data_IF_247534615571
#
_entry.id   IF_247534615571
#
_cell.length_a   1.000
_cell.length_b   1.000
_cell.length_c   1.000
_cell.angle_alpha   90.00
_cell.angle_beta   90.00
_cell.angle_gamma   90.00
#
_symmetry.space_group_name_H-M   'P 1'
#
loop_
_entity.id
_entity.type
_entity.pdbx_description
1 polymer ?
#
# COMPACT_ATOMS: atom_id res chain seq x y z
N UNK A 1 -18.52 1.72 24.92
CA UNK A 1 -18.59 0.87 23.89
C UNK A 1 -17.63 0.70 23.35
N UNK A 2 -17.07 -0.85 22.82
CA UNK A 2 -15.98 -1.57 22.38
C UNK A 2 -15.26 -0.45 21.14
N UNK A 3 -14.49 -0.01 21.32
CA UNK A 3 -13.12 1.08 20.19
C UNK A 3 -13.04 -0.58 18.92
N UNK A 4 -13.90 -0.03 18.28
CA UNK A 4 -13.82 -0.18 16.63
C UNK A 4 -12.29 0.10 16.00
N UNK A 5 -11.80 -0.96 15.69
CA UNK A 5 -10.21 -0.86 14.44
C UNK A 5 -10.34 -0.84 13.14
N UNK A 6 -9.63 -0.04 12.49
CA UNK A 6 -9.48 -0.38 11.42
C UNK A 6 -7.55 -0.02 10.62
N UNK A 7 -7.68 -0.71 9.46
CA UNK A 7 -6.48 -0.85 9.04
C UNK A 7 -6.91 -0.29 7.51
N UNK A 8 -6.54 1.28 7.25
CA UNK A 8 -6.73 1.72 6.58
C UNK A 8 -4.97 1.47 4.98
N UNK A 9 -5.29 1.20 4.19
CA UNK A 9 -4.05 1.28 3.12
C UNK A 9 -4.18 2.37 2.26
N UNK A 10 -3.11 3.04 2.34
CA UNK A 10 -3.10 4.25 1.48
C UNK A 10 -2.17 4.09 0.33
N UNK A 11 -3.26 4.85 -0.69
CA UNK A 11 -2.71 4.34 -2.20
C UNK A 11 -1.39 5.38 -2.47
N UNK A 12 -0.79 5.34 -3.66
CA UNK A 12 0.40 6.17 -4.41
C UNK A 12 -0.06 7.47 -4.56
N UNK A 13 -1.39 7.63 -5.04
CA UNK A 13 -2.01 8.73 -5.02
C UNK A 13 -2.56 10.28 -3.80
N UNK A 14 -2.26 9.24 -2.72
CA UNK A 14 -2.20 10.09 -1.52
C UNK A 14 -0.69 10.60 -0.89
N UNK A 15 0.57 10.05 -1.81
CA UNK A 15 1.69 10.49 -1.79
C UNK A 15 2.30 11.37 -2.61
N UNK A 16 2.01 10.91 -3.86
CA UNK A 16 2.40 11.91 -5.06
C UNK A 16 1.47 11.75 -6.03
N UNK A 17 0.57 13.39 -6.22
CA UNK A 17 -0.62 13.31 -6.80
C UNK A 17 -0.60 13.24 -8.43
N UNK A 18 0.58 13.49 -8.94
CA UNK A 18 0.73 13.79 -10.39
C UNK A 18 2.40 13.80 -10.73
N UNK A 19 2.71 13.98 -12.19
CA UNK A 19 4.20 13.94 -12.65
C UNK A 19 4.74 15.25 -12.43
N UNK A 20 4.04 16.48 -11.74
CA UNK A 20 4.50 17.49 -11.39
C UNK A 20 4.77 18.03 -10.39
N UNK A 21 4.24 17.43 -9.52
CA UNK A 21 3.92 16.81 -7.84
C UNK A 21 4.74 16.03 -7.11
N UNK A 22 6.07 16.15 -7.16
CA UNK A 22 6.91 15.15 -6.97
C UNK A 22 7.90 15.17 -5.98
N UNK A 23 8.25 16.59 -5.53
CA UNK A 23 9.18 17.10 -4.40
C UNK A 23 8.62 16.90 -3.05
N UNK A 24 9.80 16.46 -2.45
CA UNK A 24 9.90 15.99 -0.90
C UNK A 24 8.59 17.15 -0.28
N UNK A 25 8.43 18.67 -0.72
CA UNK A 25 7.21 19.45 -0.11
C UNK A 25 6.40 19.05 -0.57
N UNK A 26 5.77 18.49 -1.79
CA UNK A 26 4.54 18.15 -2.23
C UNK A 26 4.14 16.85 -1.99
N UNK A 27 5.12 15.87 -1.24
CA UNK A 27 4.93 14.62 -0.45
C UNK A 27 3.74 15.09 0.79
N UNK A 28 4.32 16.09 1.33
CA UNK A 28 4.15 16.15 2.37
C UNK A 28 2.51 16.78 2.64
N UNK A 29 2.78 17.86 1.65
CA UNK A 29 1.09 18.31 0.97
C UNK A 29 0.30 17.66 0.94
N UNK A 30 0.44 16.48 0.27
CA UNK A 30 0.31 15.14 -0.14
C UNK A 30 -0.90 14.19 1.26
N UNK A 31 0.75 13.92 1.78
CA UNK A 31 0.30 13.31 3.19
C UNK A 31 -0.56 14.19 4.74
N UNK A 32 -0.48 15.67 4.38
CA UNK A 32 -1.13 16.54 5.39
C UNK A 32 -2.51 16.30 4.81
N UNK A 33 -2.86 16.40 3.78
CA UNK A 33 -4.42 16.17 3.27
C UNK A 33 -4.97 14.92 3.61
N UNK A 34 -4.11 13.69 3.37
CA UNK A 34 -4.60 12.05 3.70
C UNK A 34 -4.95 12.28 5.07
N UNK A 35 -3.96 12.87 5.82
CA UNK A 35 -3.77 12.81 7.39
C UNK A 35 -5.43 13.32 8.12
N UNK A 36 -5.77 14.30 7.38
CA UNK A 36 -6.64 15.09 8.12
C UNK A 36 -7.87 14.45 7.94
N UNK A 37 -8.24 12.97 7.02
CA UNK A 37 -9.37 11.94 6.45
C UNK A 37 -9.27 11.14 7.43
N UNK A 38 -7.92 10.73 8.16
CA UNK A 38 -7.80 9.79 8.83
C UNK A 38 -8.09 10.82 10.50
N UNK A 39 -7.23 11.63 10.61
CA UNK A 39 -8.03 12.44 12.02
C UNK A 39 -9.60 12.58 11.91
N UNK A 40 -10.40 12.63 10.73
CA UNK A 40 -11.88 12.40 10.65
C UNK A 40 -12.34 11.14 11.55
N UNK A 41 -11.88 10.03 11.52
CA UNK A 41 -12.22 8.64 11.59
C UNK A 41 -11.61 8.51 13.07
N UNK A 42 -10.71 9.34 13.28
CA UNK A 42 -10.17 9.23 14.82
C UNK A 42 -11.01 9.71 16.06
N UNK A 43 -11.22 10.81 15.37
CA UNK A 43 -11.86 11.95 16.28
C UNK A 43 -13.69 11.04 16.16
N UNK A 44 -14.12 10.28 15.26
CA UNK A 44 -15.46 9.34 15.32
C UNK A 44 -15.11 8.41 16.15
N UNK A 45 -14.21 7.74 17.10
CA UNK A 45 -13.90 7.04 17.76
C UNK A 45 -12.85 5.72 17.30
N UNK A 46 -12.87 5.96 16.03
CA UNK A 46 -11.79 4.58 15.58
C UNK A 46 -10.37 4.84 16.17
N UNK A 47 -10.01 2.99 16.41
CA UNK A 47 -8.35 3.14 16.26
C UNK A 47 -8.38 2.77 14.91
N UNK A 48 -6.77 3.37 14.55
CA UNK A 48 -6.27 3.16 12.97
C UNK A 48 -5.01 2.31 13.16
N UNK A 49 -4.42 1.94 12.71
CA UNK A 49 -3.48 1.31 12.11
C UNK A 49 -3.43 1.41 10.20
N UNK A 50 -1.84 1.96 10.16
CA UNK A 50 -1.83 2.72 8.43
C UNK A 50 -0.91 1.83 8.06
N UNK A 51 -1.48 0.89 6.83
CA UNK A 51 -0.02 0.98 5.67
C UNK A 51 -0.13 1.95 4.67
N UNK A 52 0.86 1.82 3.43
CA UNK A 52 1.31 2.88 2.96
C UNK A 52 1.60 2.25 1.19
N UNK A 53 1.30 2.12 0.28
CA UNK A 53 2.07 2.43 -0.83
C UNK A 53 3.47 3.15 -0.89
N UNK A 54 4.59 2.72 -1.96
CA UNK A 54 6.00 3.14 -2.07
C UNK A 54 6.34 3.04 -3.58
N UNK A 55 5.54 3.06 -4.67
CA UNK A 55 5.60 2.28 -5.75
C UNK A 55 6.93 3.42 -6.43
N UNK A 56 6.37 4.65 -6.56
CA UNK A 56 7.43 6.29 -7.02
C UNK A 56 8.40 5.65 -6.26
N UNK A 57 8.88 6.59 -4.46
CA UNK A 57 9.38 6.54 -3.72
C UNK A 57 10.83 5.20 -3.83
N UNK A 58 10.51 3.84 -3.39
CA UNK A 58 11.06 2.95 -3.32
C UNK A 58 12.42 2.96 -5.08
N UNK A 59 11.43 3.64 -6.03
CA UNK A 59 12.25 3.51 -7.34
C UNK A 59 13.16 4.43 -7.23
N UNK A 60 12.63 5.77 -6.47
CA UNK A 60 13.70 7.02 -6.87
C UNK A 60 15.10 6.77 -5.57
N UNK A 61 14.53 6.13 -4.79
CA UNK A 61 15.77 5.69 -3.82
C UNK A 61 17.07 5.12 -4.71
N UNK A 62 16.35 3.58 -5.33
CA UNK A 62 17.19 2.73 -5.95
C UNK A 62 18.09 3.35 -6.59
N UNK A 63 17.16 4.33 -7.60
CA UNK A 63 18.07 5.53 -8.72
C UNK A 63 18.59 6.32 -8.76
N UNK A 64 18.90 6.63 -6.82
CA UNK A 64 19.69 7.58 -6.43
C UNK A 64 20.95 7.05 -6.09
N UNK A 65 21.29 5.18 -5.59
CA UNK A 65 22.06 4.48 -5.31
C UNK A 65 22.67 4.18 -6.35
N UNK A 66 21.86 3.48 -7.61
CA UNK A 66 22.46 3.26 -9.12
C UNK A 66 23.40 4.44 -9.46
N UNK A 67 23.13 5.68 -9.16
CA UNK A 67 23.55 7.13 -9.46
C UNK A 67 24.87 7.18 -8.89
N UNK A 68 24.91 7.24 -7.78
CA UNK A 68 26.16 7.56 -6.41
C UNK A 68 26.83 6.42 -6.90
N UNK A 69 26.45 5.56 -7.20
CA UNK A 69 27.57 3.79 -7.37
C UNK A 69 28.53 4.23 -8.61
N UNK A 70 27.84 4.66 -9.82
CA UNK A 70 28.43 4.76 -10.73
C UNK A 70 29.22 5.99 -10.98
N UNK A 71 28.76 7.29 -10.55
CA UNK A 71 29.40 8.60 -10.05
C UNK A 71 30.68 8.75 -9.29
N UNK A 72 30.24 7.86 -8.08
CA UNK A 72 31.06 8.64 -6.83
C UNK A 72 31.82 7.01 -6.31
N UNK A 73 31.75 6.13 -6.95
CA UNK A 73 31.94 4.77 -6.59
C UNK A 73 31.53 4.66 -5.20
N UNK A 74 30.37 4.76 -5.00
CA UNK A 74 29.35 4.61 -3.66
C UNK A 74 28.60 2.92 -3.43
N UNK A 75 28.50 2.40 -2.64
CA UNK A 75 27.85 1.00 -2.51
C UNK A 75 26.58 1.21 -3.01
N UNK A 76 26.20 0.36 -4.11
CA UNK A 76 24.92 0.14 -4.29
C UNK A 76 23.77 -0.31 -3.01
N UNK A 77 22.52 -0.25 -2.76
CA UNK A 77 21.31 -0.14 -1.86
C UNK A 77 20.55 -1.01 -2.24
N UNK A 78 20.42 -2.42 -2.03
CA UNK A 78 19.81 -3.47 -1.71
C UNK A 78 18.33 -2.75 -2.39
N UNK A 79 17.28 -3.77 -2.79
CA UNK A 79 16.00 -3.24 -2.70
C UNK A 79 15.34 -3.04 -1.87
N UNK A 80 15.08 -4.55 -0.65
CA UNK A 80 14.66 -4.21 0.39
C UNK A 80 15.33 -3.85 1.31
N UNK A 81 16.47 -2.89 1.24
CA UNK A 81 16.83 -1.53 2.15
C UNK A 81 16.11 -0.30 1.31
N UNK A 82 15.78 -0.10 0.38
CA UNK A 82 15.40 0.74 -0.42
C UNK A 82 13.68 0.63 0.13
N UNK A 83 13.13 -0.56 0.27
CA UNK A 83 12.17 -0.58 0.74
C UNK A 83 11.79 0.19 2.68
N UNK A 84 13.00 -0.06 3.25
CA UNK A 84 13.13 -0.18 4.52
C UNK A 84 13.69 1.81 4.66
N UNK A 85 13.97 2.35 4.00
CA UNK A 85 14.54 3.90 3.77
C UNK A 85 12.99 4.23 3.16
N UNK A 86 12.43 3.73 2.43
CA UNK A 86 10.72 4.17 2.12
C UNK A 86 9.96 4.13 3.37
N UNK A 87 10.21 3.40 3.79
CA UNK A 87 9.27 3.14 5.21
C UNK A 87 9.86 4.42 6.22
N UNK A 88 10.78 4.49 6.12
CA UNK A 88 11.54 5.71 7.06
C UNK A 88 10.87 7.16 6.90
N UNK A 89 11.15 7.63 5.69
CA UNK A 89 11.08 8.65 4.86
C UNK A 89 8.95 8.81 4.89
N UNK A 90 8.34 7.79 4.24
CA UNK A 90 7.01 8.16 4.17
C UNK A 90 6.71 8.18 5.57
N UNK A 91 6.59 6.98 6.15
CA UNK A 91 5.95 6.87 7.72
C UNK A 91 6.64 8.13 8.49
N UNK A 92 7.74 8.64 8.40
CA UNK A 92 7.83 9.87 9.31
C UNK A 92 7.10 11.49 8.63
N UNK A 93 6.80 11.25 7.29
CA UNK A 93 5.68 12.18 6.63
C UNK A 93 4.23 12.45 7.57
N UNK A 94 4.18 11.21 7.38
CA UNK A 94 2.57 10.64 7.75
C UNK A 94 2.44 10.68 9.53
N UNK A 95 3.51 9.79 9.98
CA UNK A 95 3.92 10.70 11.75
C UNK A 95 3.24 11.92 12.14
N UNK A 96 4.35 12.63 11.52
CA UNK A 96 4.48 13.80 11.68
C UNK A 96 3.02 14.98 11.16
N UNK A 97 2.74 14.55 9.75
CA UNK A 97 1.61 15.40 9.45
C UNK A 97 0.18 14.82 10.47
N UNK A 98 0.02 14.00 10.90
CA UNK A 98 -1.03 13.01 11.39
C UNK A 98 -1.14 13.72 13.26
N UNK A 99 -0.14 13.64 13.31
CA UNK A 99 0.37 14.32 15.02
C UNK A 99 0.44 15.63 14.79
N UNK A 100 0.85 16.41 14.01
CA UNK A 100 -0.04 17.60 14.48
C UNK A 100 -1.37 18.06 14.11
N UNK A 101 -2.03 17.48 13.01
CA UNK A 101 -3.53 17.41 13.04
C UNK A 101 -4.27 16.60 14.28
N UNK A 102 -3.95 15.66 14.99
CA UNK A 102 -4.27 15.78 16.49
C UNK A 102 -4.40 16.55 16.98
N UNK A 103 -2.75 17.28 17.30
CA UNK A 103 -3.10 18.19 18.36
C UNK A 103 -3.63 19.32 18.16
N UNK A 104 -4.08 19.62 16.86
CA UNK A 104 -4.39 21.11 16.43
C UNK A 104 -6.09 20.68 17.18
N UNK A 105 -6.84 19.31 16.95
CA UNK A 105 -7.95 19.23 17.14
C UNK A 105 -7.71 18.76 18.47
N UNK A 106 -7.27 18.56 19.52
CA UNK A 106 -6.81 18.73 21.18
C UNK A 106 -6.82 17.26 21.52
N UNK A 107 -6.46 16.06 20.30
CA UNK A 107 -6.69 14.63 20.51
C UNK A 107 -4.83 14.57 20.84
N UNK A 108 -4.81 13.89 22.13
CA UNK A 108 -4.28 13.57 22.61
C UNK A 108 -3.78 11.80 22.51
N UNK A 109 -3.43 11.79 21.25
CA UNK A 109 -2.64 10.18 20.73
C UNK A 109 -2.02 9.85 20.18
N UNK A 110 -0.53 9.15 20.57
CA UNK A 110 0.90 8.91 19.96
C UNK A 110 0.83 8.65 18.54
N UNK A 111 1.26 8.85 17.72
CA UNK A 111 1.53 8.48 16.44
C UNK A 111 2.89 7.60 16.27
N UNK A 112 3.44 6.30 15.68
CA UNK A 112 4.37 5.69 15.61
C UNK A 112 4.32 4.77 14.39
N UNK A 113 5.20 5.33 13.95
CA UNK A 113 6.28 4.50 12.75
C UNK A 113 6.92 3.26 13.28
N UNK A 114 6.46 2.00 12.75
CA UNK A 114 7.22 0.95 12.79
C UNK A 114 7.72 0.08 11.44
N UNK A 115 8.94 -0.09 11.38
CA UNK A 115 9.63 -0.48 10.27
C UNK A 115 9.06 -1.73 10.24
N UNK A 116 8.92 -2.30 8.94
CA UNK A 116 8.46 -3.89 9.40
C UNK A 116 8.62 -4.43 8.46
N UNK A 117 9.05 -5.65 8.64
CA UNK A 117 9.49 -6.60 7.98
C UNK A 117 8.26 -7.71 7.88
N UNK A 118 7.99 -8.25 6.49
CA UNK A 118 6.86 -9.32 5.96
C UNK A 118 7.44 -10.40 5.69
N UNK A 119 7.43 -11.72 6.28
CA UNK A 119 7.68 -12.90 5.50
C UNK A 119 7.31 -13.07 4.67
N UNK A 120 7.92 -14.04 3.24
CA UNK A 120 7.41 -14.16 2.02
C UNK A 120 8.21 -15.65 1.99
N UNK A 121 7.26 -16.65 0.99
CA UNK A 121 7.52 -17.84 0.29
C UNK A 121 9.21 -17.55 -0.67
N UNK A 122 10.07 -17.86 -0.10
CA UNK A 122 11.01 -18.35 -1.11
C UNK A 122 11.35 -18.79 -2.52
N UNK A 123 9.91 -19.82 -2.75
CA UNK A 123 9.69 -20.19 -3.78
C UNK A 123 8.44 -19.57 -4.71
N UNK A 124 8.38 -18.37 -4.10
CA UNK A 124 6.79 -17.75 -4.76
C UNK A 124 7.14 -17.78 -6.36
N UNK A 125 6.30 -18.13 -7.40
CA UNK A 125 6.15 -17.88 -8.20
C UNK A 125 6.76 -16.11 -8.93
N UNK A 126 6.44 -15.32 -8.34
CA UNK A 126 6.56 -13.69 -8.72
C UNK A 126 7.87 -13.61 -8.84
N UNK A 127 8.73 -14.39 -7.63
CA UNK A 127 10.11 -14.56 -8.23
C UNK A 127 10.60 -14.62 -9.74
N UNK A 128 9.99 -15.67 -10.41
CA UNK A 128 10.07 -15.77 -11.75
C UNK A 128 9.61 -15.19 -12.77
N UNK A 129 8.77 -14.68 -11.94
CA UNK A 129 7.92 -13.56 -12.77
C UNK A 129 7.40 -12.43 -12.35
N UNK A 130 8.68 -11.34 -12.67
CA UNK A 130 8.18 -10.20 -11.81
C UNK A 130 7.42 -9.40 -12.62
N UNK A 131 6.62 -9.16 -11.85
CA UNK A 131 5.31 -7.94 -12.25
C UNK A 131 4.84 -6.85 -11.72
N UNK A 132 5.59 -6.51 -10.48
CA UNK A 132 5.33 -5.12 -9.71
C UNK A 132 6.08 -4.15 -10.16
N UNK A 133 5.50 -3.27 -10.93
CA UNK A 133 6.51 -1.93 -11.58
C UNK A 133 7.15 -1.24 -10.40
N UNK A 134 8.01 -0.61 -10.56
CA UNK A 134 9.04 0.22 -9.61
C UNK A 134 9.64 1.72 -10.44
N UNK A 135 9.87 2.03 -9.77
CA UNK A 135 10.41 3.46 -10.10
C UNK A 135 9.29 4.69 -11.08
N UNK A 136 10.42 5.25 -12.43
CA UNK A 136 9.36 6.44 -13.31
C UNK A 136 9.72 5.38 -14.48
N UNK A 137 8.87 6.28 -14.84
CA UNK A 137 8.52 5.93 -16.38
C UNK A 137 9.94 6.06 -17.30
N UNK A 138 10.10 5.42 -18.44
CA UNK A 138 10.95 5.37 -19.42
C UNK A 138 10.87 5.20 -20.55
N UNK A 139 11.34 5.93 -21.67
CA UNK A 139 10.91 5.06 -23.18
C UNK A 139 11.10 4.02 -23.70
N UNK A 140 10.90 3.23 -24.39
CA UNK A 140 11.40 2.08 -25.30
C UNK A 140 13.02 1.63 -25.36
N UNK A 141 13.39 2.38 -25.56
CA UNK A 141 14.99 2.61 -26.29
C UNK A 141 16.01 2.39 -24.58
N UNK A 142 15.61 3.42 -23.59
CA UNK A 142 16.24 3.24 -22.47
C UNK A 142 15.82 1.74 -21.61
N UNK A 143 14.17 1.67 -21.39
CA UNK A 143 13.93 0.45 -21.48
C UNK A 143 14.83 -1.08 -21.27
N UNK A 144 15.08 -1.04 -22.85
CA UNK A 144 15.60 -1.97 -23.73
C UNK A 144 17.27 -2.01 -23.48
N UNK A 145 17.80 -0.55 -23.46
CA UNK A 145 19.32 -0.60 -22.87
C UNK A 145 19.54 -1.28 -21.42
N UNK A 146 18.13 -1.03 -20.36
CA UNK A 146 18.96 -1.44 -19.09
C UNK A 146 18.12 -2.92 -19.34
N UNK A 147 17.41 -3.45 -19.67
CA UNK A 147 17.25 -4.90 -19.79
C UNK A 147 18.36 -5.65 -20.38
N UNK A 148 19.12 -5.24 -21.26
CA UNK A 148 20.53 -5.72 -21.56
C UNK A 148 21.92 -5.29 -21.07
N UNK A 149 22.05 -4.03 -20.19
CA UNK A 149 22.73 -3.64 -19.17
C UNK A 149 22.76 -4.51 -17.92
N UNK A 150 21.38 -4.24 -17.52
CA UNK A 150 21.33 -4.31 -15.96
C UNK A 150 20.72 -5.30 -15.69
N UNK A 151 20.05 -6.37 -16.77
CA UNK A 151 19.47 -7.63 -16.51
C UNK A 151 17.79 -7.06 -15.95
N UNK A 152 17.72 -5.84 -15.97
CA UNK A 152 15.86 -5.47 -15.50
C UNK A 152 15.56 -6.36 -16.41
N UNK A 153 13.74 -6.98 -15.43
CA UNK A 153 12.91 -6.84 -16.16
C UNK A 153 11.96 -5.50 -16.52
N UNK A 154 11.62 -5.22 -17.78
CA UNK A 154 10.94 -4.33 -17.81
C UNK A 154 9.47 -4.50 -18.41
N UNK A 155 8.69 -3.61 -18.23
CA UNK A 155 6.94 -4.07 -19.11
C UNK A 155 6.60 -2.60 -19.54
N UNK A 156 5.94 -2.50 -20.33
CA UNK A 156 4.93 -1.33 -20.91
C UNK A 156 3.88 -1.52 -19.58
N UNK A 157 3.56 -0.10 -19.14
CA UNK A 157 3.00 0.22 -18.26
C UNK A 157 1.45 1.28 -18.89
N UNK A 158 0.69 0.66 -19.96
CA UNK A 158 -0.86 1.39 -19.76
C UNK A 158 -1.12 2.38 -20.83
N UNK A 159 0.09 2.24 -21.60
CA UNK A 159 0.25 3.13 -22.63
C UNK A 159 1.14 4.60 -22.03
N UNK A 160 1.27 4.69 -21.16
CA UNK A 160 2.40 5.72 -20.33
C UNK A 160 4.02 5.97 -20.90
N UNK A 161 4.08 4.39 -21.03
CA UNK A 161 5.91 4.44 -21.30
C UNK A 161 6.24 3.04 -20.36
N UNK A 162 7.26 2.86 -20.00
CA UNK A 162 7.94 1.39 -20.12
C UNK A 162 8.82 1.59 -17.85
N UNK A 163 7.96 0.89 -17.36
CA UNK A 163 8.44 0.62 -16.08
C UNK A 163 9.75 -0.81 -15.85
N UNK A 164 10.99 -0.57 -14.81
CA UNK A 164 11.34 -1.93 -13.96
C UNK A 164 9.94 -2.94 -13.36
N UNK A 165 10.23 -4.18 -13.83
CA UNK A 165 9.11 -4.78 -13.04
C UNK A 165 10.14 -5.73 -11.39
N UNK A 166 9.38 -5.75 -10.55
CA UNK A 166 10.28 -6.66 -9.33
C UNK A 166 9.52 -7.88 -9.47
N UNK A 167 9.70 -8.74 -8.43
CA UNK A 167 8.51 -9.51 -8.04
C UNK A 167 7.88 -9.22 -6.85
N UNK A 168 7.13 -9.59 -6.72
CA UNK A 168 5.68 -9.33 -5.64
C UNK A 168 4.95 -10.45 -5.25
N UNK A 169 5.99 -11.25 -4.33
CA UNK A 169 5.62 -12.29 -3.68
C UNK A 169 4.36 -11.96 -2.82
N UNK A 170 3.35 -12.80 -2.31
CA UNK A 170 2.51 -13.19 -1.37
C UNK A 170 2.93 -12.63 0.37
N UNK A 171 2.57 -11.87 0.79
CA UNK A 171 2.73 -11.94 2.30
C UNK A 171 2.58 -12.95 2.96
N UNK A 172 3.01 -13.86 4.06
CA UNK A 172 2.74 -14.85 5.05
C UNK A 172 2.67 -14.29 6.23
N UNK A 173 3.43 -13.15 6.81
CA UNK A 173 3.82 -12.88 8.60
C UNK A 173 3.94 -11.46 8.65
N UNK A 174 3.70 -11.16 9.60
CA UNK A 174 4.17 -9.79 9.70
C UNK A 174 5.19 -9.67 10.83
N UNK A 175 5.79 -9.89 10.96
CA UNK A 175 7.54 -10.14 11.59
C UNK A 175 7.29 -8.96 13.05
N UNK A 176 6.77 -8.41 13.06
CA UNK A 176 6.93 -7.50 14.06
C UNK A 176 5.45 -7.25 14.62
N UNK A 177 4.30 -8.21 14.23
CA UNK A 177 2.97 -8.38 14.26
C UNK A 177 2.82 -7.73 16.06
N UNK A 178 3.68 -8.35 17.06
CA UNK A 178 3.05 -8.23 18.50
C UNK A 178 3.73 -6.98 18.92
N UNK A 179 4.68 -6.02 18.61
CA UNK A 179 5.14 -5.04 18.73
C UNK A 179 3.75 -3.88 18.41
N UNK A 180 3.18 -4.25 17.03
CA UNK A 180 2.48 -3.68 16.36
C UNK A 180 0.98 -3.61 17.03
N UNK A 181 0.56 -5.18 17.80
CA UNK A 181 -0.71 -4.80 19.01
C UNK A 181 -0.67 -4.23 19.64
N UNK A 182 0.84 -4.39 20.66
CA UNK A 182 1.15 -3.65 21.99
C UNK A 182 0.92 -1.72 21.62
N UNK A 183 1.53 -1.36 20.94
CA UNK A 183 1.54 0.15 20.36
C UNK A 183 0.34 0.41 20.25
N UNK A 184 -0.92 -0.55 19.55
CA UNK A 184 -2.53 -0.34 19.37
C UNK A 184 -2.79 -0.09 20.56
N UNK A 185 -2.97 -1.39 21.57
CA UNK A 185 -3.25 -1.66 22.92
C UNK A 185 -3.10 -0.41 23.65
N UNK A 186 -1.93 -0.24 23.74
CA UNK A 186 -1.74 1.14 24.24
C UNK A 186 -2.31 2.83 24.18
N UNK A 187 -2.97 2.48 23.02
CA UNK A 187 -3.88 3.78 22.14
C UNK A 187 -2.79 4.42 21.22
N UNK A 188 -1.60 4.05 20.68
CA UNK A 188 -1.22 4.72 19.48
C UNK A 188 -2.23 4.19 18.52
N UNK A 189 -2.02 5.23 17.10
CA UNK A 189 -1.91 5.57 15.50
C UNK A 189 -0.63 4.63 15.01
N UNK A 190 -0.59 3.37 14.66
CA UNK A 190 0.55 2.77 14.19
C UNK A 190 0.55 2.60 12.46
N UNK A 191 1.79 3.07 12.27
CA UNK A 191 2.13 3.57 10.53
C UNK A 191 2.92 2.23 10.77
N UNK A 192 2.71 1.29 9.99
CA UNK A 192 3.12 0.01 9.63
C UNK A 192 2.91 -1.03 8.42
N UNK A 193 3.57 -1.89 7.75
CA UNK A 193 3.64 -2.89 6.79
C UNK A 193 3.81 -1.26 5.55
N UNK A 194 4.90 -0.61 5.55
CA UNK A 194 4.78 0.31 4.67
C UNK A 194 5.45 -0.14 3.53
N UNK A 195 5.22 0.54 2.50
CA UNK A 195 5.43 -0.06 0.99
C UNK A 195 5.49 -1.88 0.83
N UNK A 196 4.00 -2.75 1.60
CA UNK A 196 3.87 -3.84 1.65
C UNK A 196 4.95 -4.69 2.53
N UNK A 197 5.58 -3.77 3.51
CA UNK A 197 6.71 -4.41 4.55
C UNK A 197 7.77 -4.53 3.31
N UNK A 198 9.02 -4.63 4.40
CA UNK A 198 10.36 -5.50 3.86
C UNK A 198 10.28 -6.48 3.89
N UNK A 199 10.44 -7.25 2.45
CA UNK A 199 10.14 -8.65 1.93
C UNK A 199 11.54 -9.31 2.35
N UNK A 200 11.28 -10.49 3.51
CA UNK A 200 12.09 -11.27 3.94
C UNK A 200 11.56 -12.51 3.66
N UNK A 201 12.65 -13.43 3.76
CA UNK A 201 12.68 -15.20 3.96
C UNK A 201 13.27 -15.47 5.68
N UNK A 202 12.87 -16.65 5.37
CA UNK A 202 13.25 -17.44 6.62
C UNK A 202 14.50 -18.48 6.37
N UNK A 203 15.47 -18.45 6.72
CA UNK A 203 16.44 -19.46 6.44
C UNK A 203 16.21 -20.39 7.16
N UNK A 204 16.66 -20.51 8.35
CA UNK A 204 16.03 -21.28 9.69
C UNK A 204 15.80 -21.13 10.99
N UNK A 205 14.91 -21.21 11.71
CA UNK A 205 14.70 -20.56 13.04
C UNK A 205 14.95 -19.39 13.38
N UNK A 206 14.05 -18.63 12.67
CA UNK A 206 13.93 -17.62 12.32
C UNK A 206 15.00 -16.42 12.44
N UNK A 207 15.99 -16.91 11.59
CA UNK A 207 16.92 -16.00 10.54
C UNK A 207 16.55 -15.66 9.31
N UNK A 208 15.67 -14.36 9.74
CA UNK A 208 15.86 -13.47 8.89
C UNK A 208 16.36 -13.04 7.62
N UNK A 209 16.07 -13.22 6.49
CA UNK A 209 17.14 -12.57 5.04
C UNK A 209 16.35 -11.74 4.14
N UNK A 210 16.85 -10.35 3.92
CA UNK A 210 16.02 -9.47 3.04
C UNK A 210 16.45 -10.04 1.94
N UNK A 211 15.26 -10.20 0.67
CA UNK A 211 14.99 -10.45 -0.66
C UNK A 211 14.80 -8.97 -1.54
N UNK A 212 15.13 -9.62 -2.72
CA UNK A 212 14.91 -8.28 -3.92
C UNK A 212 13.34 -7.81 -4.38
N UNK A 213 12.21 -7.71 -3.52
CA UNK A 213 10.97 -7.66 -4.12
C UNK A 213 10.49 -7.01 -3.33
N UNK A 214 8.98 -6.24 -4.19
CA UNK A 214 8.19 -5.37 -3.82
C UNK A 214 7.22 -6.23 -3.49
N UNK A 215 6.59 -6.41 -1.95
CA UNK A 215 4.98 -6.79 -1.69
C UNK A 215 4.03 -5.84 -1.89
N UNK A 216 2.93 -6.45 -2.24
CA UNK A 216 1.71 -5.27 -2.42
C UNK A 216 0.74 -4.72 -1.66
N UNK A 217 1.08 -3.85 -1.26
CA UNK A 217 0.64 -2.85 0.11
C UNK A 217 -1.26 -3.26 0.18
N UNK A 218 -1.68 -3.42 -0.87
CA UNK A 218 -3.45 -4.04 -0.61
C UNK A 218 -3.05 -5.43 0.17
N UNK A 219 -2.04 -6.33 0.02
CA UNK A 219 -2.27 -7.74 0.53
C UNK A 219 -1.43 -7.73 1.67
N UNK A 220 -0.28 -6.88 1.54
CA UNK A 220 0.27 -6.83 3.12
C UNK A 220 -0.79 -6.10 4.26
N UNK A 221 -1.42 -5.10 3.84
CA UNK A 221 -2.83 -4.50 4.62
C UNK A 221 -3.70 -5.36 5.08
N UNK A 222 -4.13 -6.10 3.88
CA UNK A 222 -5.17 -7.39 4.51
C UNK A 222 -4.55 -7.81 5.72
N UNK A 223 -3.22 -9.01 5.44
CA UNK A 223 -2.62 -9.54 6.36
C UNK A 223 -2.69 -9.02 7.86
N UNK A 224 -2.47 -7.27 7.93
CA UNK A 224 -2.12 -7.12 8.75
C UNK A 224 -3.62 -7.12 9.66
N UNK A 225 -4.66 -6.22 8.65
CA UNK A 225 -5.77 -6.51 9.05
C UNK A 225 -6.34 -7.91 9.60
N UNK A 226 -6.34 -8.71 9.24
CA UNK A 226 -6.88 -10.27 9.68
C UNK A 226 -6.05 -10.21 11.00
N UNK A 227 -4.80 -10.22 11.17
CA UNK A 227 -3.80 -11.05 12.16
C UNK A 227 -4.14 -9.86 13.48
N UNK A 228 -4.38 -8.51 13.20
CA UNK A 228 -4.95 -7.58 14.60
C UNK A 228 -6.68 -7.58 14.81
N UNK A 229 -7.40 -8.59 14.16
CA UNK A 229 -8.77 -8.84 13.71
C UNK A 229 -9.97 -7.42 13.49
N UNK A 230 -9.12 -6.30 13.05
CA UNK A 230 -9.80 -5.42 12.50
C UNK A 230 -11.20 -4.96 12.00
N UNK A 231 -12.18 -4.15 12.48
CA UNK A 231 -13.37 -4.14 12.47
C UNK A 231 -13.41 -3.70 10.77
N UNK A 232 -12.47 -3.09 10.01
CA UNK A 232 -12.51 -2.51 9.30
C UNK A 232 -11.56 -2.35 8.33
N UNK A 233 -11.54 -2.77 6.97
CA UNK A 233 -10.16 -2.71 5.73
C UNK A 233 -10.58 -2.19 5.16
N UNK A 234 -10.44 -0.72 5.25
CA UNK A 234 -10.31 0.17 4.22
C UNK A 234 -8.98 0.51 2.96
N UNK A 235 -9.38 0.37 2.12
CA UNK A 235 -8.23 0.97 1.10
C UNK A 235 -8.73 2.33 0.36
N UNK A 236 -7.69 3.56 0.92
CA UNK A 236 -7.94 4.80 0.00
C UNK A 236 -7.39 4.66 -1.44
N UNK A 237 -8.23 4.92 -1.88
CA UNK A 237 -7.50 5.04 -3.75
C UNK A 237 -8.09 6.33 -4.31
N UNK A 238 -8.17 6.58 -5.71
CA UNK A 238 -8.06 7.83 -6.43
C UNK A 238 -9.55 7.64 -6.42
N UNK A 239 -10.44 6.78 -6.53
CA UNK A 239 -11.99 6.81 -6.85
C UNK A 239 -12.67 6.81 -5.93
N UNK A 240 -13.85 7.40 -5.60
CA UNK A 240 -14.95 7.44 -4.53
C UNK A 240 -15.44 6.34 -4.58
N UNK A 241 -15.75 5.75 -6.12
CA UNK A 241 -15.94 4.24 -5.45
C UNK A 241 -15.73 3.25 -6.54
N UNK A 242 -16.03 1.62 -6.33
CA UNK A 242 -15.43 1.01 -7.13
C UNK A 242 -16.69 0.88 -8.54
N UNK A 243 -16.70 1.05 -9.86
CA UNK A 243 -17.40 0.86 -10.99
C UNK A 243 -17.05 -0.99 -11.54
N UNK A 244 -18.40 -1.44 -11.99
CA UNK A 244 -18.17 -2.79 -13.26
C UNK A 244 -18.11 -2.01 -14.62
N UNK A 245 -17.88 -2.38 -15.21
CA UNK A 245 -17.29 -2.15 -16.69
C UNK A 245 -17.08 -0.76 -16.84
N UNK A 246 -16.08 -0.34 -16.34
CA UNK A 246 -15.30 0.73 -16.16
C UNK A 246 -14.96 1.09 -17.14
N UNK A 247 -14.96 2.73 -17.97
CA UNK A 247 -14.82 2.68 -18.97
C UNK A 247 -15.67 2.32 -20.48
N UNK A 248 -16.56 1.89 -20.15
CA UNK A 248 -17.87 1.41 -21.32
C UNK A 248 -19.06 2.40 -21.04
N UNK A 249 -20.03 1.71 -22.38
CA UNK A 249 -21.57 2.50 -21.98
C UNK A 249 -21.74 1.82 -21.38
N UNK A 250 -22.39 1.14 -20.44
CA UNK A 250 -22.92 -0.09 -19.44
C UNK A 250 -21.90 0.27 -17.90
N UNK A 251 -21.29 1.06 -17.67
CA UNK A 251 -20.28 1.46 -16.60
C UNK A 251 -21.74 1.25 -14.95
N UNK A 252 -21.20 0.69 -14.69
CA UNK A 252 -22.38 1.02 -13.13
C UNK A 252 -21.78 1.39 -11.78
N UNK A 253 -21.58 2.42 -11.19
CA UNK A 253 -21.25 2.38 -9.91
C UNK A 253 -21.52 1.67 -8.67
N UNK A 254 -21.00 1.10 -8.15
CA UNK A 254 -21.45 0.14 -6.69
C UNK A 254 -21.62 0.80 -5.62
N UNK A 255 -22.45 0.92 -4.75
CA UNK A 255 -22.35 1.22 -3.36
C UNK A 255 -22.06 0.31 -2.44
N UNK A 256 -22.45 -1.12 -2.77
CA UNK A 256 -22.13 -2.42 -1.63
C UNK A 256 -21.47 -3.62 -2.87
N UNK A 257 -21.28 -4.60 -2.41
CA UNK A 257 -21.25 -5.58 -3.22
C UNK A 257 -20.95 -6.61 -2.01
N UNK A 258 -21.34 -8.15 -2.30
CA UNK A 258 -20.69 -9.26 -1.43
C UNK A 258 -19.68 -9.88 -1.80
N UNK A 259 -18.87 -10.92 -0.89
CA UNK A 259 -18.07 -11.47 -1.18
C UNK A 259 -17.87 -12.40 -2.53
N UNK A 260 -19.09 -13.05 -2.87
CA UNK A 260 -19.79 -13.67 -3.81
C UNK A 260 -19.35 -12.89 -4.87
N UNK A 261 -20.49 -11.59 -5.29
CA UNK A 261 -20.51 -10.72 -6.18
C UNK A 261 -18.60 -10.58 -6.15
N UNK A 262 -17.95 -10.03 -5.64
CA UNK A 262 -16.59 -9.55 -6.12
C UNK A 262 -15.90 -10.74 -6.14
N UNK A 263 -15.56 -12.05 -6.13
CA UNK A 263 -15.24 -12.99 -6.58
C UNK A 263 -15.33 -13.39 -8.45
N UNK A 264 -17.33 -13.29 -8.73
CA UNK A 264 -17.67 -12.91 -9.58
C UNK A 264 -17.48 -12.15 -10.54
N UNK A 265 -17.46 -11.11 -10.05
CA UNK A 265 -16.50 -10.12 -11.39
C UNK A 265 -15.24 -10.25 -11.69
N UNK A 266 -14.37 -10.54 -10.26
CA UNK A 266 -13.16 -10.82 -10.80
C UNK A 266 -13.15 -11.92 -11.74
N UNK A 267 -13.61 -12.84 -11.45
CA UNK A 267 -13.00 -14.25 -12.48
C UNK A 267 -13.65 -13.91 -13.93
N UNK A 268 -14.51 -13.38 -14.01
CA UNK A 268 -15.27 -12.50 -15.82
C UNK A 268 -13.90 -11.64 -16.29
N UNK A 269 -13.14 -11.06 -15.33
CA UNK A 269 -11.93 -10.56 -15.66
C UNK A 269 -12.34 -9.19 -16.54
N UNK A 270 -13.15 -8.97 -16.94
CA UNK A 270 -13.52 -7.22 -17.78
C UNK A 270 -14.03 -6.86 -16.96
N UNK A 271 -13.77 -6.28 -15.87
CA UNK A 271 -14.95 -5.38 -14.82
C UNK A 271 -14.03 -4.47 -14.02
N UNK A 272 -13.06 -5.30 -13.75
CA UNK A 272 -11.80 -4.43 -13.07
C UNK A 272 -10.42 -4.47 -13.77
N UNK A 273 -9.82 -2.89 -13.84
CA UNK A 273 -8.47 -2.86 -14.74
C UNK A 273 -7.51 -3.83 -13.84
N UNK A 274 -6.74 -4.51 -14.41
CA UNK A 274 -5.64 -5.48 -14.07
C UNK A 274 -4.53 -4.59 -13.30
N UNK A 275 -4.19 -3.71 -13.75
CA UNK A 275 -2.90 -3.25 -13.13
C UNK A 275 -3.35 -1.84 -11.72
N UNK A 276 -4.51 -1.98 -11.57
CA UNK A 276 -5.08 -0.80 -10.41
C UNK A 276 -6.47 -1.60 -8.88
N UNK A 277 -7.51 -1.50 -9.75
CA UNK A 277 -8.77 -1.80 -9.18
C UNK A 277 -8.57 -3.73 -8.94
N UNK A 278 -8.06 -4.47 -9.72
CA UNK A 278 -8.48 -5.90 -9.64
C UNK A 278 -7.30 -6.23 -8.34
N UNK A 279 -6.09 -5.91 -8.18
CA UNK A 279 -5.12 -6.28 -6.85
C UNK A 279 -5.86 -5.68 -5.61
N UNK A 280 -6.68 -4.66 -5.91
CA UNK A 280 -7.77 -4.38 -4.53
C UNK A 280 -8.43 -5.20 -4.28
N UNK A 281 -9.58 -5.66 -4.87
CA UNK A 281 -10.56 -6.90 -5.37
C UNK A 281 -9.71 -7.91 -4.78
N UNK A 282 -8.87 -8.24 -5.34
CA UNK A 282 -8.46 -9.98 -5.04
C UNK A 282 -7.52 -9.39 -2.88
N UNK A 283 -7.46 -8.68 -2.46
CA UNK A 283 -6.73 -8.32 -1.02
C UNK A 283 -7.71 -8.11 -0.57
N UNK A 284 -8.92 -7.81 -0.69
CA UNK A 284 -10.10 -7.83 0.24
C UNK A 284 -11.00 -9.45 0.14
N UNK A 285 -10.49 -10.14 -1.18
CA UNK A 285 -11.70 -11.38 -1.37
C UNK A 285 -10.26 -11.69 -0.01
N UNK A 286 -9.18 -11.86 -0.39
CA UNK A 286 -8.69 -12.63 0.72
C UNK A 286 -8.76 -11.94 2.17
N UNK A 287 -8.75 -11.22 2.55
CA UNK A 287 -9.31 -10.49 3.73
C UNK A 287 -10.51 -11.26 4.25
N UNK A 288 -11.40 -11.37 3.50
CA UNK A 288 -13.23 -11.34 3.45
C UNK A 288 -13.22 -12.90 3.91
N UNK A 289 -12.41 -14.07 2.79
CA UNK A 289 -12.04 -15.42 2.93
C UNK A 289 -12.04 -15.70 4.02
N UNK A 290 -10.47 -14.87 4.85
CA UNK A 290 -9.94 -15.36 5.98
C UNK A 290 -10.55 -15.00 7.42
N UNK A 291 -11.87 -14.46 7.58
CA UNK A 291 -12.31 -13.93 8.79
C UNK A 291 -12.49 -12.64 8.74
N UNK A 292 -12.15 -11.96 7.89
CA UNK A 292 -12.12 -10.44 7.77
C UNK A 292 -13.97 -10.12 7.70
N UNK A 293 -14.01 -9.09 8.79
CA UNK A 293 -15.75 -8.53 8.95
C UNK A 293 -16.24 -7.82 7.80
N UNK A 294 -15.74 -6.91 6.81
CA UNK A 294 -16.06 -5.68 6.09
C UNK A 294 -14.74 -4.88 5.78
N UNK A 295 -14.91 -4.63 4.10
CA UNK A 295 -13.77 -4.04 3.54
C UNK A 295 -14.59 -2.65 3.33
N UNK A 296 -13.69 -1.43 2.95
CA UNK A 296 -14.60 -0.10 2.36
C UNK A 296 -13.21 0.53 0.78
N UNK A 297 -14.04 0.69 -0.04
CA UNK A 297 -13.04 1.21 -0.60
C UNK A 297 -13.68 2.87 -0.95
N UNK A 298 -12.59 3.66 -1.12
CA UNK A 298 -13.20 5.18 -1.42
C UNK A 298 -11.63 5.97 -1.60
N UNK A 299 -11.78 7.31 -2.07
CA UNK A 299 -11.01 8.81 -1.90
C UNK A 299 -10.91 9.20 -0.38
N UNK A 300 -9.41 9.60 -0.24
CA UNK A 300 -9.79 9.97 0.70
C UNK A 300 -10.51 11.34 1.33
N UNK A 301 -10.45 11.96 0.36
CA UNK A 301 -12.24 13.42 0.95
C UNK A 301 -13.39 12.66 1.62
N UNK A 302 -13.78 11.00 0.84
CA UNK A 302 -14.64 10.77 1.03
C UNK A 302 -14.93 9.70 2.27
N UNK A 303 -13.44 9.36 3.29
CA UNK A 303 -13.57 8.60 3.73
C UNK A 303 -14.78 8.55 4.83
N UNK A 304 -15.17 10.31 5.44
CA UNK A 304 -16.13 10.87 6.65
C UNK A 304 -17.31 10.19 6.40
N UNK A 305 -17.48 10.49 5.25
CA UNK A 305 -19.00 10.10 4.58
C UNK A 305 -19.43 8.55 4.12
N UNK A 306 -18.38 8.20 3.35
CA UNK A 306 -18.26 6.78 3.29
C UNK A 306 -18.65 5.64 4.67
N UNK A 307 -17.91 5.81 5.97
CA UNK A 307 -18.04 5.58 6.97
C UNK A 307 -19.20 5.72 7.78
N UNK A 308 -20.14 6.57 7.26
CA UNK A 308 -21.37 6.92 7.53
C UNK A 308 -22.72 6.32 6.63
N UNK A 309 -22.31 5.28 5.44
CA UNK A 309 -22.88 4.66 4.38
C UNK A 309 -23.54 5.79 3.37
N UNK A 310 -23.01 7.15 3.34
CA UNK A 310 -23.83 7.86 2.66
C UNK A 310 -22.56 7.81 1.18
N UNK A 311 -21.35 6.99 1.15
CA UNK A 311 -20.80 6.84 -0.36
C UNK A 311 -19.65 5.61 0.09
N UNK A 312 -18.79 5.30 -1.19
CA UNK A 312 -17.85 4.69 -0.84
C UNK A 312 -18.33 3.00 -1.78
N UNK A 313 -17.17 2.10 -1.78
CA UNK A 313 -18.24 0.75 -2.03
C UNK A 313 -17.82 0.13 -0.74
N UNK A 314 -18.71 -0.57 -0.07
CA UNK A 314 -19.00 -2.08 0.86
C UNK A 314 -18.26 -3.16 0.90
N UNK A 315 -17.89 -3.63 0.82
CA UNK A 315 -17.49 -4.92 0.54
C UNK A 315 -17.65 -6.15 2.01
N UNK A 316 -18.89 -6.59 1.57
CA UNK A 316 -19.52 -7.53 2.71
C UNK A 316 -19.50 -9.46 2.99
N UNK A 317 -19.21 -10.08 3.85
CA UNK A 317 -19.16 -11.50 3.46
C UNK A 317 -20.21 -11.90 3.23
#
# INVERSE_FOLDING_TARGET
MAKKLAVVAIGGNSLIKDEKHKTVEDQYEAARETTIHIADMIEAGWDVAIGHGNGPQVGFILRRSEIAAKTEGMHEIPLDVCGADSQGAIGYALQQTLQNELYRRGIKKPVATVVTQVLVDKNDPAFKKPSKPIGSFMDQVEAKRREKEMAWSVVEDAGRGWRRVVASPLPKEVVELEAVKTLIDAGAVVITVGGGGIPVIDLKDHQYQGVAAVIDKDFASSLLARLIKADLFLISTAVEKVAINFGKPDQKWLDKMTLAEAKQYLAEGSHFAKGSMAPKIEAIIWYLENGGKQALITNPENIGRALKGETGTWIVP
#
